data_IF_205618471406
#
_entry.id   IF_205618471406
#
_cell.length_a   1.000
_cell.length_b   1.000
_cell.length_c   1.000
_cell.angle_alpha   90.00
_cell.angle_beta   90.00
_cell.angle_gamma   90.00
#
_symmetry.space_group_name_H-M   'P 1'
#
loop_
_entity.id
_entity.type
_entity.pdbx_description
1 polymer ?
#
# COMPACT_ATOMS: atom_id res chain seq x y z
N UNK A 1 -13.58 10.33 -24.78
CA UNK A 1 -14.06 9.03 -24.05
C UNK A 1 -14.56 8.95 -23.04
N UNK A 2 -14.18 9.74 -21.95
CA UNK A 2 -14.90 10.25 -20.43
C UNK A 2 -16.55 10.67 -20.61
N UNK A 3 -16.70 11.05 -21.75
CA UNK A 3 -17.84 12.04 -21.89
C UNK A 3 -19.12 11.26 -22.34
N UNK A 4 -18.56 10.02 -22.46
CA UNK A 4 -19.87 9.52 -23.37
C UNK A 4 -20.95 8.84 -22.25
N UNK A 5 -22.29 8.71 -22.59
CA UNK A 5 -23.54 8.90 -21.83
C UNK A 5 -24.37 7.93 -22.31
N UNK A 6 -24.85 6.77 -21.30
CA UNK A 6 -25.99 5.71 -21.65
C UNK A 6 -27.24 6.13 -20.64
N UNK A 7 -28.19 6.19 -21.40
CA UNK A 7 -29.52 5.99 -21.60
C UNK A 7 -30.20 4.86 -21.08
N UNK A 8 -30.38 4.73 -19.10
CA UNK A 8 -30.91 3.47 -18.82
C UNK A 8 -32.25 3.35 -19.49
N UNK A 9 -32.63 2.15 -19.22
CA UNK A 9 -34.32 1.90 -19.71
C UNK A 9 -35.13 2.90 -18.61
N UNK A 10 -35.36 3.18 -17.17
CA UNK A 10 -36.04 3.90 -16.57
C UNK A 10 -35.95 5.54 -17.13
N UNK A 11 -34.98 6.13 -18.31
CA UNK A 11 -34.65 7.30 -18.61
C UNK A 11 -33.35 7.94 -18.13
N UNK A 12 -32.73 7.21 -17.07
CA UNK A 12 -31.83 7.82 -16.35
C UNK A 12 -30.74 8.52 -17.22
N UNK A 13 -29.98 8.99 -17.04
CA UNK A 13 -28.44 9.38 -18.15
C UNK A 13 -27.54 9.05 -17.04
N UNK A 14 -26.82 7.91 -17.44
CA UNK A 14 -25.31 7.85 -16.58
C UNK A 14 -24.40 7.76 -17.34
N UNK A 15 -23.23 8.50 -16.67
CA UNK A 15 -21.85 7.76 -17.70
C UNK A 15 -21.74 6.62 -18.07
N UNK A 16 -21.04 6.34 -19.12
CA UNK A 16 -21.00 5.13 -20.05
C UNK A 16 -19.85 4.18 -18.94
N UNK A 17 -18.99 4.70 -18.40
CA UNK A 17 -17.93 5.03 -18.11
C UNK A 17 -17.99 5.46 -16.42
N UNK A 18 -19.21 5.29 -15.58
CA UNK A 18 -19.13 5.37 -14.27
C UNK A 18 -17.88 5.08 -13.51
N UNK A 19 -17.45 4.55 -13.11
CA UNK A 19 -15.74 3.69 -12.47
C UNK A 19 -14.84 4.34 -13.03
N UNK A 20 -14.22 4.53 -14.39
CA UNK A 20 -13.39 5.61 -15.10
C UNK A 20 -13.39 6.85 -14.97
N UNK A 21 -14.58 7.96 -14.58
CA UNK A 21 -15.20 9.44 -14.57
C UNK A 21 -14.83 9.49 -13.25
N UNK A 22 -15.19 8.68 -11.79
CA UNK A 22 -15.25 8.60 -10.77
C UNK A 22 -13.90 8.64 -10.07
N UNK A 23 -12.75 7.39 -10.60
CA UNK A 23 -11.29 7.41 -10.11
C UNK A 23 -10.70 8.85 -10.57
N UNK A 24 -10.99 9.41 -12.02
CA UNK A 24 -10.86 10.80 -12.46
C UNK A 24 -10.68 11.64 -11.76
N UNK A 25 -12.04 12.12 -11.18
CA UNK A 25 -12.41 12.89 -10.30
C UNK A 25 -11.56 12.67 -8.88
N UNK A 26 -11.77 11.89 -8.50
CA UNK A 26 -10.87 11.50 -7.12
C UNK A 26 -9.56 11.92 -7.22
N UNK A 27 -8.76 11.68 -8.12
CA UNK A 27 -7.46 12.13 -8.79
C UNK A 27 -7.60 13.88 -9.04
N UNK A 28 -8.47 14.11 -9.76
CA UNK A 28 -8.32 15.64 -9.67
C UNK A 28 -8.68 16.40 -7.92
N UNK A 29 -9.77 15.86 -7.28
CA UNK A 29 -9.54 16.55 -6.46
C UNK A 29 -8.03 16.44 -5.54
N UNK A 30 -7.54 15.03 -5.18
CA UNK A 30 -6.24 15.10 -4.64
C UNK A 30 -5.12 16.05 -5.06
N UNK A 31 -5.46 16.29 -6.18
CA UNK A 31 -4.19 17.12 -6.86
C UNK A 31 -4.42 18.22 -6.85
N UNK A 32 -6.19 18.63 -6.27
CA UNK A 32 -6.11 20.04 -6.32
C UNK A 32 -5.62 20.71 -4.90
N UNK A 33 -6.11 19.15 -3.60
CA UNK A 33 -5.37 19.50 -2.41
C UNK A 33 -4.41 19.63 -2.09
N UNK A 34 -3.45 19.22 -3.09
CA UNK A 34 -1.75 18.92 -2.76
C UNK A 34 -1.49 17.78 -2.44
N UNK A 35 -2.32 17.35 -2.08
CA UNK A 35 -1.63 15.63 -1.45
C UNK A 35 -1.03 14.50 -2.31
N UNK A 36 -1.80 14.76 -3.91
CA UNK A 36 -1.29 14.20 -4.88
C UNK A 36 0.22 14.63 -5.32
N UNK A 37 1.23 13.53 -4.77
CA UNK A 37 2.86 13.93 -5.02
C UNK A 37 3.67 14.83 -3.77
N UNK A 38 3.04 14.89 -2.88
CA UNK A 38 3.88 16.00 -1.89
C UNK A 38 4.78 15.19 -1.33
N UNK A 39 5.41 13.92 -1.46
CA UNK A 39 6.50 13.53 -1.13
C UNK A 39 7.38 13.70 -2.68
N UNK A 40 7.08 14.20 -3.29
CA UNK A 40 8.27 14.20 -4.81
C UNK A 40 8.93 15.58 -4.52
N UNK A 41 10.47 15.35 -4.38
CA UNK A 41 11.43 16.17 -4.23
C UNK A 41 11.71 17.54 -4.83
N UNK A 42 11.26 18.61 -5.28
CA UNK A 42 10.83 19.68 -6.27
C UNK A 42 11.91 19.54 -7.01
N UNK A 43 13.55 19.27 -6.85
CA UNK A 43 14.71 18.95 -7.93
C UNK A 43 14.31 17.53 -9.04
N UNK A 44 13.36 16.54 -8.66
CA UNK A 44 12.92 15.69 -9.26
C UNK A 44 11.58 16.01 -10.40
N UNK A 45 10.56 16.95 -9.99
CA UNK A 45 9.68 17.57 -10.80
C UNK A 45 10.03 18.42 -11.78
N UNK A 46 10.94 18.64 -11.28
CA UNK A 46 11.48 20.14 -12.56
C UNK A 46 12.25 18.78 -14.02
N UNK A 47 12.42 17.75 -13.60
CA UNK A 47 13.00 16.66 -14.83
C UNK A 47 11.44 16.13 -15.36
N UNK A 48 11.40 17.07 -16.85
CA UNK A 48 10.14 16.72 -17.50
C UNK A 48 9.76 15.23 -17.52
N UNK A 49 8.80 14.67 -17.01
CA UNK A 49 8.15 13.21 -17.00
C UNK A 49 8.63 12.24 -15.95
N UNK A 50 8.45 12.47 -14.94
CA UNK A 50 8.55 11.90 -13.99
C UNK A 50 8.08 10.36 -14.42
N UNK A 51 8.56 9.47 -14.36
CA UNK A 51 8.40 7.69 -14.66
C UNK A 51 7.21 7.48 -13.92
N UNK A 52 6.13 6.62 -14.22
CA UNK A 52 5.32 6.11 -13.39
C UNK A 52 5.67 4.91 -12.68
N UNK A 53 6.39 5.36 -11.70
CA UNK A 53 7.22 4.58 -10.68
C UNK A 53 6.00 3.64 -10.00
N UNK A 54 4.87 3.72 -10.04
CA UNK A 54 3.89 2.90 -9.07
C UNK A 54 3.95 1.60 -10.07
N UNK A 55 3.99 1.35 -10.92
CA UNK A 55 4.43 0.54 -11.90
C UNK A 55 5.48 -0.60 -11.69
N UNK A 56 6.56 0.13 -11.39
CA UNK A 56 7.98 -0.72 -11.27
C UNK A 56 8.01 -1.02 -9.61
N UNK A 57 7.59 -0.08 -8.58
CA UNK A 57 7.19 -0.73 -7.28
C UNK A 57 6.41 -1.99 -7.00
N UNK A 58 5.42 -1.81 -7.76
CA UNK A 58 4.32 -3.20 -8.05
C UNK A 58 4.24 -4.29 -8.29
N UNK A 59 5.62 -4.00 -9.47
CA UNK A 59 6.52 -5.13 -9.96
C UNK A 59 7.20 -6.14 -9.14
N UNK A 60 7.73 -5.03 -8.43
CA UNK A 60 8.68 -5.48 -6.98
C UNK A 60 7.85 -6.17 -5.87
N UNK A 61 6.94 -5.57 -5.55
CA UNK A 61 6.23 -6.06 -4.58
C UNK A 61 5.55 -7.18 -4.81
N UNK A 62 4.61 -7.84 -5.82
CA UNK A 62 4.12 -8.74 -6.64
C UNK A 62 5.55 -9.84 -6.33
N UNK A 63 7.05 -9.76 -6.95
CA UNK A 63 8.11 -10.51 -6.76
C UNK A 63 8.31 -10.77 -5.08
N UNK A 64 8.65 -9.99 -4.04
CA UNK A 64 8.65 -9.88 -2.79
C UNK A 64 7.16 -11.01 -1.94
N UNK A 65 6.20 -10.88 -2.39
CA UNK A 65 4.69 -11.72 -1.87
C UNK A 65 5.11 -12.84 -2.69
N UNK A 66 5.06 -12.94 -4.34
CA UNK A 66 5.88 -14.54 -4.60
C UNK A 66 7.30 -15.47 -3.88
N UNK A 67 8.08 -14.61 -3.31
CA UNK A 67 8.95 -15.05 -2.32
C UNK A 67 8.42 -15.49 -1.11
N UNK A 68 7.62 -14.60 -0.75
CA UNK A 68 6.79 -15.12 0.95
C UNK A 68 6.15 -16.11 0.23
N UNK A 69 5.33 -16.57 -0.62
CA UNK A 69 4.49 -17.46 -0.62
C UNK A 69 5.42 -19.10 -0.88
N UNK A 70 6.74 -18.80 -1.95
CA UNK A 70 7.72 -19.83 -2.37
C UNK A 70 8.20 -20.30 -0.99
N UNK A 71 8.23 -19.69 -0.24
CA UNK A 71 8.55 -19.94 1.61
C UNK A 71 7.84 -20.25 2.47
N UNK A 72 6.21 -20.52 2.47
CA UNK A 72 5.55 -20.28 2.90
C UNK A 72 6.16 -21.66 4.75
N UNK A 73 6.71 -22.03 4.17
CA UNK A 73 6.70 -23.25 5.43
C UNK A 73 8.15 -23.12 5.81
N UNK A 74 8.78 -21.85 5.78
CA UNK A 74 9.87 -21.34 6.79
C UNK A 74 9.30 -20.52 7.53
N UNK A 75 10.11 -20.63 8.88
CA UNK A 75 10.19 -19.38 9.51
C UNK A 75 9.94 -18.47 9.53
N UNK A 76 9.25 -17.49 10.01
CA UNK A 76 8.96 -15.79 9.45
C UNK A 76 10.00 -15.34 9.19
N UNK A 77 10.99 -15.65 10.09
CA UNK A 77 12.26 -14.36 10.11
C UNK A 77 13.30 -15.10 9.13
N UNK A 78 12.83 -16.66 8.54
CA UNK A 78 14.05 -16.78 7.40
C UNK A 78 13.42 -16.44 5.99
N UNK A 79 12.06 -16.06 6.03
CA UNK A 79 10.89 -15.62 5.19
C UNK A 79 11.43 -14.10 4.87
N UNK A 80 11.81 -13.06 5.72
CA UNK A 80 11.99 -11.85 5.77
C UNK A 80 13.35 -11.30 5.75
N UNK A 81 14.17 -12.33 5.53
CA UNK A 81 15.75 -12.33 5.71
C UNK A 81 15.55 -12.59 4.24
N UNK A 82 15.21 -13.56 3.33
CA UNK A 82 14.93 -13.79 2.59
C UNK A 82 14.23 -13.10 1.20
N UNK A 83 13.53 -12.05 1.73
CA UNK A 83 13.39 -10.63 1.29
C UNK A 83 14.14 -9.79 1.03
N UNK A 84 14.48 -9.66 2.53
CA UNK A 84 15.87 -8.59 2.04
C UNK A 84 16.92 -9.20 1.49
N UNK A 85 17.43 -10.19 1.47
CA UNK A 85 18.40 -10.95 0.19
C UNK A 85 18.06 -10.45 -0.75
N UNK A 86 17.06 -10.67 -1.12
CA UNK A 86 16.55 -10.42 -2.41
C UNK A 86 16.45 -8.99 -3.11
N UNK A 87 15.99 -8.03 -2.15
CA UNK A 87 16.18 -6.42 -2.33
C UNK A 87 17.75 -6.08 -2.52
N UNK A 88 18.60 -6.92 -1.81
CA UNK A 88 19.90 -5.94 -1.81
C UNK A 88 20.29 -6.54 -3.05
N UNK A 89 20.15 -8.16 -3.47
CA UNK A 89 20.97 -8.57 -4.84
C UNK A 89 19.78 -7.37 -6.01
N UNK A 90 18.65 -7.05 -6.18
CA UNK A 90 18.18 -6.19 -7.11
C UNK A 90 18.72 -4.53 -7.00
N UNK A 91 19.11 -4.38 -6.29
CA UNK A 91 19.49 -3.09 -5.72
C UNK A 91 20.59 -2.44 -6.84
N UNK A 92 20.30 -0.73 -7.60
CA UNK A 92 21.27 -0.53 -8.14
C UNK A 92 22.97 -0.76 -8.03
N UNK A 93 22.78 0.05 -6.55
CA UNK A 93 23.87 -0.26 -5.55
C UNK A 93 24.07 -0.47 -4.27
N UNK A 94 24.60 -2.03 -4.44
CA UNK A 94 24.73 -2.67 -3.50
C UNK A 94 25.64 -2.31 -2.43
N UNK A 95 25.42 -1.95 -1.25
CA UNK A 95 26.71 -2.02 -0.25
C UNK A 95 27.45 -2.97 -0.35
N UNK A 96 28.48 -2.64 -0.11
CA UNK A 96 29.95 -3.82 -0.15
C UNK A 96 28.75 -4.82 1.39
N UNK A 97 29.42 -6.38 1.00
CA UNK A 97 29.11 -7.16 1.80
C UNK A 97 29.28 -6.98 3.40
N UNK A 98 30.12 -6.79 3.67
CA UNK A 98 30.92 -6.37 4.73
C UNK A 98 30.57 -5.15 6.01
N UNK A 99 29.80 -4.29 4.90
CA UNK A 99 28.55 -3.54 6.00
C UNK A 99 27.17 -3.94 6.17
N UNK A 100 27.11 -4.79 4.85
CA UNK A 100 25.41 -5.33 5.29
C UNK A 100 25.50 -6.01 6.62
N UNK A 101 26.49 -6.35 7.39
CA UNK A 101 26.13 -7.40 8.58
C UNK A 101 25.80 -5.73 9.39
N UNK A 102 26.22 -5.06 9.25
CA UNK A 102 25.90 -3.60 10.59
C UNK A 102 24.66 -3.13 10.41
N UNK A 103 24.40 -3.16 9.46
CA UNK A 103 23.01 -2.59 8.39
C UNK A 103 21.61 -3.42 8.79
N UNK A 104 21.84 -4.88 8.33
CA UNK A 104 20.63 -6.14 8.35
C UNK A 104 20.36 -5.94 9.82
N UNK A 105 19.13 -6.19 10.05
CA UNK A 105 18.52 -6.36 11.45
C UNK A 105 18.63 -7.25 12.30
N UNK A 106 18.75 -7.50 13.44
CA UNK A 106 19.41 -8.78 13.91
C UNK A 106 17.70 -9.14 14.46
N UNK A 107 18.03 -10.41 14.48
CA UNK A 107 17.17 -11.31 14.77
C UNK A 107 15.88 -10.88 15.90
N UNK A 108 16.29 -10.17 17.10
CA UNK A 108 15.59 -9.81 17.81
C UNK A 108 15.03 -8.39 17.25
N UNK A 109 15.80 -7.77 16.61
CA UNK A 109 15.23 -6.13 15.95
C UNK A 109 13.61 -6.51 15.19
N UNK A 110 13.91 -7.23 14.58
CA UNK A 110 12.84 -8.16 13.49
C UNK A 110 11.55 -8.71 14.45
N UNK A 111 11.59 -9.39 15.54
CA UNK A 111 10.82 -9.94 16.34
C UNK A 111 10.49 -8.63 16.77
N UNK A 112 11.17 -7.85 17.87
CA UNK A 112 10.27 -6.39 18.20
C UNK A 112 9.55 -5.99 17.47
N UNK A 113 9.51 -5.91 16.28
CA UNK A 113 8.90 -5.01 15.29
C UNK A 113 7.69 -5.64 15.29
N UNK A 114 7.66 -7.14 15.01
CA UNK A 114 6.56 -7.78 14.91
C UNK A 114 5.45 -7.91 16.41
N UNK A 115 6.32 -8.08 16.83
CA UNK A 115 5.54 -7.96 18.56
C UNK A 115 4.42 -6.58 19.01
N UNK A 116 5.36 -5.37 18.09
CA UNK A 116 4.95 -4.42 18.25
C UNK A 116 3.53 -3.85 17.20
N UNK A 117 3.72 -4.54 16.28
CA UNK A 117 2.60 -4.23 14.86
C UNK A 117 1.42 -5.16 15.31
N UNK A 118 2.05 -6.41 16.38
CA UNK A 118 0.91 -7.26 16.50
C UNK A 118 -0.50 -6.53 18.18
N UNK A 119 0.75 -6.18 18.87
CA UNK A 119 -0.12 -5.71 19.16
C UNK A 119 -1.01 -4.08 18.97
N UNK A 120 -0.50 -3.25 18.22
CA UNK A 120 -0.94 -2.16 17.37
C UNK A 120 -2.27 -2.57 16.74
N UNK A 121 -1.82 -3.79 15.84
CA UNK A 121 -3.48 -4.50 15.09
C UNK A 121 -4.31 -4.81 16.58
N UNK A 122 -3.79 -5.20 17.25
CA UNK A 122 -5.16 -5.71 18.22
C UNK A 122 -5.64 -4.87 18.74
N UNK A 123 -5.09 -3.72 19.00
CA UNK A 123 -5.70 -2.12 19.72
C UNK A 123 -6.67 -1.63 18.44
N UNK A 124 -6.53 -1.26 17.55
CA UNK A 124 -6.82 -1.29 16.29
C UNK A 124 -8.55 -2.17 16.03
N UNK A 125 -7.85 -3.55 15.91
CA UNK A 125 -9.49 -4.11 15.76
C UNK A 125 -10.04 -3.93 17.17
N UNK A 126 -9.68 -3.81 18.62
CA UNK A 126 -10.32 -3.46 19.79
C UNK A 126 -11.07 -2.41 19.62
N UNK A 127 -10.46 -0.91 19.24
CA UNK A 127 -11.11 -0.14 19.06
C UNK A 127 -12.08 0.39 17.66
N UNK A 128 -12.23 -0.25 16.66
CA UNK A 128 -12.89 -0.93 15.23
C UNK A 128 -14.05 -1.38 16.07
N UNK A 129 -13.95 -2.70 17.41
CA UNK A 129 -15.40 -3.34 17.38
C UNK A 129 -15.36 -2.69 18.86
N UNK A 130 -15.03 -1.48 19.72
CA UNK A 130 -15.65 -0.69 20.60
C UNK A 130 -17.13 0.09 19.71
N UNK A 131 -16.18 0.79 18.86
CA UNK A 131 -16.96 1.48 17.72
C UNK A 131 -17.79 0.74 16.77
N UNK A 132 -18.22 -0.66 16.85
CA UNK A 132 -19.76 -0.81 16.06
C UNK A 132 -20.77 -1.16 17.36
N UNK A 133 -19.70 -1.88 18.63
CA UNK A 133 -20.66 -1.69 20.10
C UNK A 133 -21.79 -0.52 20.39
N UNK A 134 -21.02 0.82 19.78
CA UNK A 134 -22.03 1.61 19.80
C UNK A 134 -22.66 1.84 18.86
N UNK A 135 -22.77 1.05 17.56
CA UNK A 135 -23.82 1.33 17.07
C UNK A 135 -25.31 1.25 16.78
N UNK A 136 -25.55 0.34 17.89
CA UNK A 136 -27.34 -0.05 17.47
C UNK A 136 -27.25 -0.47 19.22
N UNK A 137 -28.06 0.72 19.40
CA UNK A 137 -28.69 0.72 20.63
C UNK A 137 -29.82 -0.41 21.02
N UNK A 138 -30.61 -1.16 21.15
CA UNK A 138 -31.39 -2.51 21.00
C UNK A 138 -32.78 -1.13 21.52
N UNK A 139 -32.20 -0.23 22.62
CA UNK A 139 -33.46 -0.02 23.32
C UNK A 139 -34.17 1.34 22.16
N UNK A 140 -33.91 1.93 21.06
CA UNK A 140 -34.28 2.47 20.53
C UNK A 140 -35.16 2.07 19.18
N UNK A 141 -35.24 0.71 19.55
CA UNK A 141 -36.23 -0.03 18.62
C UNK A 141 -37.52 -0.96 19.30
N UNK A 142 -37.92 -0.40 20.21
CA UNK A 142 -38.77 -0.51 21.38
C UNK A 142 -39.82 0.27 21.46
#
# INVERSE_FOLDING_TARGET
>A
MLVEKTVLTNGCIVNTHERLVRACNMLNTRLRAGDLFTYLNSEVTKQAIVPAFNNQIESYNARLRAMLRAHRDWLLLHRIKACMWWCYMHTQCPLPAAQLIQIMPADQHIKNIYTQLAIHHSEHEHAQRQHYDQAISWADLT
#
